data_IF_311977631497
#
_entry.id   IF_311977631497
#
_cell.length_a   1.000
_cell.length_b   1.000
_cell.length_c   1.000
_cell.angle_alpha   90.00
_cell.angle_beta   90.00
_cell.angle_gamma   90.00
#
_symmetry.space_group_name_H-M   'P 1'
#
loop_
_entity.id
_entity.type
_entity.pdbx_description
1 polymer ?
#
# COMPACT_ATOMS: atom_id res chain seq x y z
N UNK A 1 -15.52 -22.65 -25.54
CA UNK A 1 -14.56 -21.80 -25.46
C UNK A 1 -13.87 -21.92 -23.99
N UNK A 2 -12.40 -22.76 -23.73
CA UNK A 2 -11.86 -22.58 -22.66
C UNK A 2 -10.57 -21.78 -21.99
N UNK A 3 -11.31 -21.44 -20.66
CA UNK A 3 -11.06 -20.16 -19.75
C UNK A 3 -9.62 -20.58 -18.53
N UNK A 4 -8.72 -19.82 -18.54
CA UNK A 4 -8.12 -19.34 -17.54
C UNK A 4 -8.29 -18.66 -16.34
N UNK A 5 -8.28 -19.33 -15.06
CA UNK A 5 -8.66 -18.47 -14.16
C UNK A 5 -7.54 -18.21 -13.08
N UNK A 6 -6.68 -16.80 -12.73
CA UNK A 6 -5.85 -17.27 -11.73
C UNK A 6 -6.65 -16.22 -10.60
N UNK A 7 -6.07 -16.20 -9.63
CA UNK A 7 -6.45 -15.30 -8.31
C UNK A 7 -5.01 -14.81 -7.59
N UNK A 8 -4.81 -13.00 -7.37
CA UNK A 8 -3.72 -12.74 -6.78
C UNK A 8 -4.40 -12.04 -5.74
N UNK A 9 -3.99 -12.75 -4.70
CA UNK A 9 -3.88 -12.49 -3.28
C UNK A 9 -2.66 -11.60 -2.90
N UNK A 10 -3.05 -10.57 -2.01
CA UNK A 10 -1.74 -9.54 -0.80
C UNK A 10 -2.99 -8.74 -0.68
N UNK A 11 -2.08 -8.73 1.28
CA UNK A 11 -2.57 -8.13 2.52
C UNK A 11 -3.66 -7.94 2.39
N UNK A 12 -4.76 -9.64 1.55
CA UNK A 12 -6.14 -9.43 2.27
C UNK A 12 -6.89 -8.60 1.01
N UNK A 13 -6.64 -8.17 0.10
CA UNK A 13 -6.71 -7.73 -1.00
C UNK A 13 -7.22 -8.98 -2.28
N UNK A 14 -7.89 -9.41 -2.56
CA UNK A 14 -7.98 -10.18 -4.05
C UNK A 14 -8.47 -9.81 -5.05
N UNK A 15 -7.57 -10.19 -6.34
CA UNK A 15 -8.16 -9.81 -7.65
C UNK A 15 -7.87 -10.77 -8.54
N UNK A 16 -9.42 -11.03 -9.41
CA UNK A 16 -9.46 -12.08 -10.37
C UNK A 16 -9.21 -11.46 -11.28
N UNK A 17 -8.37 -12.55 -12.22
CA UNK A 17 -7.91 -12.29 -13.68
C UNK A 17 -8.13 -13.75 -14.38
N UNK A 18 -9.02 -13.67 -15.48
CA UNK A 18 -9.47 -14.06 -16.07
C UNK A 18 -8.97 -14.16 -17.90
N UNK A 19 -8.50 -15.41 -18.40
CA UNK A 19 -7.99 -15.18 -20.12
C UNK A 19 -8.62 -16.31 -20.23
N UNK A 20 -9.09 -15.72 -22.02
CA UNK A 20 -9.76 -17.10 -22.46
C UNK A 20 -8.48 -17.48 -23.63
N UNK A 21 -8.77 -19.07 -23.42
CA UNK A 21 -7.79 -19.20 -24.60
C UNK A 21 -8.71 -19.51 -26.27
N UNK A 22 -8.15 -18.68 -26.96
CA UNK A 22 -8.28 -18.34 -28.48
C UNK A 22 -8.31 -19.64 -29.55
N UNK A 23 -7.46 -21.18 -28.87
CA UNK A 23 -7.53 -22.10 -29.68
C UNK A 23 -7.88 -23.50 -28.89
N UNK A 24 -7.59 -24.60 -29.83
CA UNK A 24 -7.65 -25.86 -29.28
C UNK A 24 -5.93 -26.48 -28.94
N UNK A 25 -4.75 -25.89 -29.34
CA UNK A 25 -3.47 -26.52 -29.37
C UNK A 25 -3.04 -26.41 -28.02
N UNK A 26 -1.87 -27.24 -27.55
CA UNK A 26 -1.73 -26.89 -26.15
C UNK A 26 -0.50 -25.41 -26.43
N UNK A 27 -0.11 -25.14 -27.71
CA UNK A 27 0.85 -24.07 -28.08
C UNK A 27 0.09 -22.71 -27.56
N UNK A 28 -1.63 -22.87 -27.71
CA UNK A 28 -2.39 -21.39 -27.60
C UNK A 28 -2.61 -21.55 -25.92
N UNK A 29 -2.75 -22.65 -25.22
CA UNK A 29 -2.69 -23.19 -23.72
C UNK A 29 -1.59 -21.87 -23.22
N UNK A 30 -0.55 -22.42 -23.50
CA UNK A 30 1.02 -21.73 -23.43
C UNK A 30 1.17 -20.73 -23.83
N UNK A 31 0.74 -19.70 -24.60
CA UNK A 31 0.66 -18.31 -24.95
C UNK A 31 -0.26 -17.98 -23.58
N UNK A 32 -1.13 -18.03 -23.72
CA UNK A 32 -2.51 -17.50 -22.55
C UNK A 32 -2.06 -17.62 -21.06
N UNK A 33 -1.08 -18.69 -20.61
CA UNK A 33 -0.50 -18.80 -19.35
C UNK A 33 0.28 -17.75 -18.93
N UNK A 34 1.18 -17.36 -20.08
CA UNK A 34 2.25 -16.20 -20.19
C UNK A 34 2.09 -14.99 -19.74
N UNK A 35 0.60 -14.82 -21.17
CA UNK A 35 0.20 -13.32 -20.41
C UNK A 35 -0.50 -13.58 -19.50
N UNK A 36 -1.07 -14.41 -19.01
CA UNK A 36 -1.92 -14.65 -17.43
C UNK A 36 -0.69 -14.17 -16.46
N UNK A 37 0.62 -14.85 -16.55
CA UNK A 37 1.74 -14.30 -15.88
C UNK A 37 2.30 -12.93 -16.01
N UNK A 38 2.28 -12.53 -16.79
CA UNK A 38 2.53 -11.03 -17.16
C UNK A 38 1.35 -10.14 -16.22
N UNK A 39 0.00 -10.64 -16.72
CA UNK A 39 -1.08 -9.87 -16.05
C UNK A 39 -0.73 -9.75 -14.59
N UNK A 40 -1.07 -10.84 -13.77
CA UNK A 40 -0.43 -11.45 -12.38
C UNK A 40 0.45 -10.52 -11.88
N UNK A 41 1.80 -10.54 -12.35
CA UNK A 41 3.03 -10.11 -11.79
C UNK A 41 2.72 -8.39 -11.85
N UNK A 42 2.01 -7.86 -13.24
CA UNK A 42 1.65 -6.28 -13.08
C UNK A 42 0.74 -6.20 -12.06
N UNK A 43 -0.24 -7.30 -12.13
CA UNK A 43 -1.22 -7.04 -11.03
C UNK A 43 -0.82 -6.46 -9.50
N UNK A 44 0.72 -7.54 -9.10
CA UNK A 44 1.18 -7.96 -8.02
C UNK A 44 1.55 -6.39 -7.45
N UNK A 45 2.60 -5.70 -8.76
CA UNK A 45 3.51 -4.46 -8.70
C UNK A 45 2.54 -3.52 -8.49
N UNK A 46 1.57 -3.22 -8.84
CA UNK A 46 0.29 -2.32 -8.80
C UNK A 46 0.37 -2.33 -6.94
N UNK A 47 -0.18 -3.62 -6.63
CA UNK A 47 -0.33 -3.33 -5.15
C UNK A 47 0.67 -3.30 -4.13
N UNK A 48 1.83 -3.78 -4.78
CA UNK A 48 2.82 -3.04 -3.92
C UNK A 48 2.93 -1.45 -4.00
N UNK A 49 2.75 -1.02 -5.04
CA UNK A 49 2.93 0.16 -5.40
C UNK A 49 1.98 1.43 -4.35
N UNK A 50 0.77 0.44 -4.46
CA UNK A 50 -0.45 1.11 -3.70
C UNK A 50 -0.03 1.02 -2.04
N UNK A 51 0.52 -0.39 -1.56
CA UNK A 51 0.88 0.08 -0.50
C UNK A 51 2.02 1.30 0.49
N UNK A 52 2.81 1.13 -0.99
CA UNK A 52 4.34 2.07 -0.47
C UNK A 52 3.81 3.36 -0.43
N UNK A 53 2.38 3.91 -0.86
CA UNK A 53 1.63 5.41 -1.43
C UNK A 53 1.02 5.41 0.00
N UNK A 54 0.41 4.56 0.27
CA UNK A 54 -0.58 4.99 1.41
C UNK A 54 0.53 5.00 2.91
N UNK A 55 1.44 3.91 3.32
CA UNK A 55 2.69 4.53 4.14
C UNK A 55 2.98 5.60 3.76
N UNK A 56 3.96 6.35 3.00
CA UNK A 56 3.99 7.43 2.68
C UNK A 56 3.31 8.43 2.76
N UNK A 57 1.74 8.72 2.79
CA UNK A 57 0.81 9.21 3.02
C UNK A 57 1.00 9.44 4.42
N UNK A 58 1.01 8.15 4.99
CA UNK A 58 0.34 8.00 6.78
C UNK A 58 1.64 8.94 7.62
N UNK A 59 2.90 8.56 6.81
CA UNK A 59 3.95 8.90 7.27
C UNK A 59 3.97 10.93 7.13
N UNK A 60 3.51 11.30 6.02
CA UNK A 60 3.60 12.99 5.66
C UNK A 60 2.27 13.55 6.92
N UNK A 61 1.52 12.55 7.37
CA UNK A 61 0.17 13.18 8.38
C UNK A 61 0.80 12.97 9.79
N UNK A 62 1.49 12.30 10.04
CA UNK A 62 1.95 11.96 11.29
C UNK A 62 3.40 13.52 11.42
N UNK A 63 3.74 14.29 10.98
CA UNK A 63 4.33 15.31 10.92
C UNK A 63 3.72 16.87 10.73
N UNK A 64 2.74 16.66 10.46
CA UNK A 64 1.89 18.07 10.21
C UNK A 64 1.37 18.56 11.04
N UNK A 65 1.76 18.54 12.55
CA UNK A 65 1.26 18.54 14.18
C UNK A 65 2.57 18.86 14.82
N UNK A 66 3.07 20.10 14.41
CA UNK A 66 3.91 20.40 14.80
C UNK A 66 4.18 21.86 14.54
N UNK A 67 3.01 22.86 14.70
CA UNK A 67 3.72 24.15 14.12
C UNK A 67 2.56 24.99 15.20
N UNK A 68 3.76 25.14 16.88
CA UNK A 68 3.47 26.17 17.71
C UNK A 68 4.73 26.73 18.15
N UNK A 69 5.60 27.18 16.89
CA UNK A 69 7.19 28.33 17.53
C UNK A 69 6.51 29.73 18.83
N UNK A 70 6.86 29.68 19.73
CA UNK A 70 6.93 30.76 20.52
C UNK A 70 7.01 30.80 21.50
N UNK A 71 8.80 30.72 22.29
CA UNK A 71 8.50 31.61 23.69
C UNK A 71 9.12 30.72 24.65
N UNK A 72 10.52 30.59 25.06
CA UNK A 72 11.03 30.53 26.01
C UNK A 72 11.83 32.17 25.76
N UNK A 73 12.23 32.89 27.21
CA UNK A 73 12.68 32.59 28.43
C UNK A 73 12.72 33.60 29.16
N UNK A 74 11.90 33.27 30.34
CA UNK A 74 12.21 34.73 31.76
C UNK A 74 12.24 34.12 32.52
N UNK A 75 13.43 33.66 33.86
CA UNK A 75 13.42 34.12 35.14
C UNK A 75 12.48 34.28 35.99
N UNK A 76 11.71 34.11 37.22
CA UNK A 76 11.56 34.50 38.52
C UNK A 76 11.38 33.32 39.29
N UNK A 77 12.50 32.89 40.17
CA UNK A 77 12.21 32.60 41.63
C UNK A 77 11.43 33.96 42.12
N UNK A 78 10.00 33.80 42.94
CA UNK A 78 10.50 34.02 44.49
C UNK A 78 9.78 33.11 45.47
N UNK A 79 10.31 32.68 46.35
CA UNK A 79 9.95 31.80 47.70
C UNK A 79 8.67 32.27 47.79
N UNK A 80 7.52 31.60 48.57
CA UNK A 80 6.53 31.80 49.21
C UNK A 80 6.13 30.51 49.98
N UNK A 81 6.85 30.38 51.58
CA UNK A 81 6.07 29.73 52.39
C UNK A 81 4.63 29.56 52.70
N UNK A 82 4.09 27.87 52.94
CA UNK A 82 3.11 28.00 53.45
C UNK A 82 3.52 26.61 54.54
N UNK A 83 3.50 26.85 55.56
CA UNK A 83 3.31 25.73 56.59
C UNK A 83 1.90 24.98 56.91
N UNK A 84 1.89 24.13 56.95
CA UNK A 84 0.77 23.26 57.56
C UNK A 84 1.40 21.88 58.12
#
# INVERSE_FOLDING_TARGET
MLQISFEVSRNGQVTQLQENVDGNKISDLIKSLKAMKESSNNTLTKLLQEETIKNTRKAEKDNDTDDTEGEEPTKDEPRKKIKS
#
